data_IF_153638248184
#
_entry.id   IF_153638248184
#
_cell.length_a   1.000
_cell.length_b   1.000
_cell.length_c   1.000
_cell.angle_alpha   90.00
_cell.angle_beta   90.00
_cell.angle_gamma   90.00
#
_symmetry.space_group_name_H-M   'P 1'
#
loop_
_entity.id
_entity.type
_entity.pdbx_description
1 polymer ?
#
# COMPACT_ATOMS: atom_id res chain seq x y z
N UNK A 1 7.61 -7.95 -17.10
CA UNK A 1 8.81 -8.95 -17.48
C UNK A 1 8.11 -10.13 -16.90
N UNK A 2 7.42 -10.64 -15.90
CA UNK A 2 7.51 -11.52 -15.33
C UNK A 2 6.68 -12.73 -16.41
N UNK A 3 6.01 -12.46 -17.06
CA UNK A 3 5.55 -13.58 -18.27
C UNK A 3 7.05 -14.21 -18.60
N UNK A 4 8.08 -13.49 -19.38
CA UNK A 4 9.11 -13.99 -20.25
C UNK A 4 10.01 -14.54 -19.24
N UNK A 5 10.00 -14.14 -18.10
CA UNK A 5 11.29 -14.99 -16.81
C UNK A 5 10.43 -16.44 -16.51
N UNK A 6 8.95 -16.26 -16.70
CA UNK A 6 8.15 -17.73 -16.60
C UNK A 6 8.78 -18.40 -17.49
N UNK A 7 8.66 -18.06 -19.20
CA UNK A 7 9.00 -18.37 -20.01
C UNK A 7 10.75 -18.98 -20.05
N UNK A 8 11.30 -18.23 -20.00
CA UNK A 8 12.73 -18.01 -19.63
C UNK A 8 12.99 -19.76 -18.26
N UNK A 9 12.48 -19.42 -17.57
CA UNK A 9 12.62 -20.35 -16.48
C UNK A 9 11.76 -22.15 -16.63
N UNK A 10 10.93 -21.62 -17.65
CA UNK A 10 10.38 -22.97 -17.73
C UNK A 10 11.34 -23.93 -19.37
N UNK A 11 11.65 -23.17 -19.87
CA UNK A 11 12.74 -23.44 -21.25
C UNK A 11 14.21 -23.96 -20.52
N UNK A 12 14.31 -23.18 -19.73
CA UNK A 12 15.88 -23.79 -19.04
C UNK A 12 15.93 -24.61 -17.90
N UNK A 13 14.64 -25.04 -17.38
CA UNK A 13 14.32 -26.41 -16.69
C UNK A 13 14.26 -27.57 -17.76
N UNK A 14 13.18 -27.09 -18.86
CA UNK A 14 12.75 -28.64 -19.54
C UNK A 14 14.09 -29.00 -20.37
N UNK A 15 14.16 -27.88 -21.40
CA UNK A 15 15.41 -28.05 -22.00
C UNK A 15 16.77 -27.90 -22.01
N UNK A 16 17.35 -26.95 -20.96
CA UNK A 16 18.39 -26.91 -20.71
C UNK A 16 19.48 -25.75 -21.21
N UNK A 17 18.34 -25.10 -21.89
CA UNK A 17 18.79 -23.92 -22.90
C UNK A 17 17.36 -22.73 -23.14
N UNK A 18 17.52 -21.92 -23.64
CA UNK A 18 16.74 -21.08 -23.75
C UNK A 18 16.26 -20.46 -25.09
N UNK A 19 15.16 -20.86 -25.42
CA UNK A 19 14.16 -21.05 -26.38
C UNK A 19 13.53 -19.07 -27.13
N UNK A 20 13.33 -18.79 -26.09
CA UNK A 20 12.75 -17.46 -26.46
C UNK A 20 13.62 -16.00 -26.54
N UNK A 21 13.35 -14.94 -27.60
CA UNK A 21 14.48 -14.21 -28.18
C UNK A 21 14.59 -12.89 -27.52
N UNK A 22 13.25 -12.67 -26.52
CA UNK A 22 13.17 -11.57 -26.29
C UNK A 22 14.29 -10.53 -24.90
N UNK A 23 14.48 -11.55 -24.47
CA UNK A 23 15.84 -11.11 -23.27
C UNK A 23 16.40 -11.63 -23.13
N UNK A 24 17.50 -11.51 -24.21
CA UNK A 24 18.78 -12.45 -23.84
C UNK A 24 20.07 -11.56 -23.56
N UNK A 25 20.73 -12.19 -22.26
CA UNK A 25 21.27 -11.48 -21.67
C UNK A 25 23.10 -11.99 -22.57
N UNK A 26 23.05 -13.36 -23.40
CA UNK A 26 24.24 -13.64 -24.04
C UNK A 26 23.38 -14.97 -24.95
N UNK A 27 24.02 -15.15 -26.03
CA UNK A 27 23.58 -15.61 -27.18
C UNK A 27 24.19 -17.23 -27.17
N UNK A 28 25.21 -17.69 -26.40
CA UNK A 28 25.43 -18.69 -26.08
C UNK A 28 24.83 -20.36 -25.41
N UNK A 29 23.59 -19.71 -24.99
CA UNK A 29 22.83 -20.33 -24.17
C UNK A 29 21.21 -20.80 -25.21
N UNK A 30 20.94 -20.54 -26.56
CA UNK A 30 20.05 -20.61 -27.61
C UNK A 30 20.30 -22.09 -28.11
N UNK A 31 18.88 -22.51 -28.00
CA UNK A 31 18.81 -24.09 -28.51
C UNK A 31 18.67 -24.20 -29.44
N UNK A 32 19.59 -24.38 -30.28
CA UNK A 32 19.83 -24.77 -31.91
C UNK A 32 18.95 -25.26 -32.00
N UNK A 33 18.26 -27.05 -31.66
CA UNK A 33 17.34 -27.97 -31.79
C UNK A 33 16.59 -28.20 -30.91
N UNK A 34 15.19 -28.11 -31.04
CA UNK A 34 14.70 -28.06 -29.46
C UNK A 34 14.12 -29.90 -30.08
N UNK A 35 14.09 -31.19 -29.33
CA UNK A 35 13.46 -32.04 -29.66
C UNK A 35 11.68 -32.22 -29.33
N UNK A 36 10.84 -32.70 -29.95
CA UNK A 36 9.77 -32.53 -29.87
C UNK A 36 9.15 -33.38 -29.19
N UNK A 37 10.23 -34.08 -28.41
CA UNK A 37 9.55 -34.99 -27.58
C UNK A 37 9.75 -35.15 -25.90
N UNK A 38 10.63 -33.86 -25.78
CA UNK A 38 10.68 -33.28 -24.78
C UNK A 38 9.40 -32.64 -24.12
N UNK A 39 8.54 -33.13 -23.05
CA UNK A 39 7.38 -31.78 -23.02
C UNK A 39 7.48 -31.94 -21.46
N UNK A 40 7.97 -30.98 -20.66
CA UNK A 40 7.82 -30.49 -19.74
C UNK A 40 6.96 -30.60 -18.92
N UNK A 41 6.53 -30.32 -17.39
CA UNK A 41 5.29 -30.43 -16.62
C UNK A 41 4.78 -28.87 -16.63
N UNK A 42 4.06 -28.52 -17.76
CA UNK A 42 2.72 -27.39 -18.26
C UNK A 42 2.50 -26.91 -17.05
N UNK A 43 1.55 -27.55 -15.95
CA UNK A 43 1.38 -27.05 -14.73
C UNK A 43 2.45 -26.04 -14.22
N UNK A 44 3.64 -26.21 -13.93
CA UNK A 44 4.57 -25.54 -13.12
C UNK A 44 4.94 -23.99 -14.31
N UNK A 45 4.50 -24.29 -15.72
CA UNK A 45 4.33 -23.49 -16.22
C UNK A 45 3.29 -21.96 -16.48
N UNK A 46 1.50 -22.94 -16.34
CA UNK A 46 0.76 -22.30 -15.51
C UNK A 46 0.33 -21.81 -14.74
N UNK A 47 1.00 -22.08 -13.65
CA UNK A 47 1.10 -21.27 -11.85
C UNK A 47 2.13 -20.58 -12.04
N UNK A 48 3.35 -20.38 -12.63
CA UNK A 48 4.36 -19.12 -12.79
C UNK A 48 3.63 -18.38 -13.17
N UNK A 49 2.09 -18.52 -14.40
CA UNK A 49 1.98 -17.32 -15.18
C UNK A 49 0.68 -16.63 -13.89
N UNK A 50 -0.15 -17.96 -13.22
CA UNK A 50 -1.32 -17.40 -12.52
C UNK A 50 -0.95 -16.45 -11.12
N UNK A 51 0.76 -16.60 -10.95
CA UNK A 51 1.04 -15.98 -9.65
C UNK A 51 1.65 -13.95 -10.79
N UNK A 52 1.75 -14.04 -11.61
CA UNK A 52 2.44 -12.89 -11.99
C UNK A 52 1.23 -11.81 -11.99
N UNK A 53 1.32 -10.83 -11.62
CA UNK A 53 0.88 -9.83 -10.67
C UNK A 53 1.21 -8.80 -11.49
N UNK A 54 0.46 -7.56 -12.04
CA UNK A 54 0.11 -6.75 -12.88
C UNK A 54 1.57 -5.69 -12.55
N UNK A 55 2.18 -4.93 -13.65
CA UNK A 55 3.24 -4.05 -12.95
C UNK A 55 3.30 -2.92 -12.20
N UNK A 56 3.45 -3.09 -11.34
CA UNK A 56 3.22 -1.24 -10.71
C UNK A 56 3.45 0.13 -11.28
N UNK A 57 4.66 -0.17 -12.45
CA UNK A 57 5.15 1.06 -13.06
C UNK A 57 4.81 0.69 -14.73
N UNK A 58 4.36 0.83 -15.41
CA UNK A 58 3.88 0.74 -16.96
C UNK A 58 4.15 1.76 -17.94
N UNK A 59 5.00 1.62 -18.04
CA UNK A 59 5.25 2.63 -19.46
C UNK A 59 4.62 2.34 -20.64
N UNK A 60 3.50 3.17 -21.36
CA UNK A 60 2.75 2.88 -22.53
C UNK A 60 2.86 4.47 -23.79
N UNK A 61 2.77 3.58 -24.75
CA UNK A 61 2.99 4.27 -25.74
C UNK A 61 1.93 4.16 -26.75
N UNK A 62 1.34 5.61 -26.91
CA UNK A 62 -0.11 5.67 -27.62
C UNK A 62 0.68 6.16 -29.40
N UNK A 63 0.41 5.23 -29.96
CA UNK A 63 0.92 5.18 -31.18
C UNK A 63 -0.03 5.38 -32.71
N UNK A 64 -0.01 5.95 -33.96
CA UNK A 64 -1.05 5.60 -35.02
C UNK A 64 0.04 5.46 -35.83
N UNK A 65 -0.47 4.28 -36.49
CA UNK A 65 0.10 3.69 -37.50
C UNK A 65 -0.34 4.52 -38.74
N UNK A 66 0.06 4.85 -39.93
CA UNK A 66 -0.29 5.76 -40.73
C UNK A 66 0.65 4.83 -42.11
N UNK A 67 0.15 4.08 -42.85
CA UNK A 67 0.47 3.36 -44.09
C UNK A 67 0.90 4.17 -45.60
N UNK A 68 1.78 4.43 -45.83
CA UNK A 68 1.95 4.67 -47.33
C UNK A 68 2.32 4.29 -48.25
N UNK A 69 2.35 3.72 -49.53
CA UNK A 69 2.74 3.23 -50.82
C UNK A 69 4.29 3.99 -50.91
N UNK A 70 5.25 3.12 -51.28
CA UNK A 70 6.81 3.76 -51.24
C UNK A 70 6.46 4.28 -52.66
N UNK A 71 6.45 5.62 -52.61
CA UNK A 71 6.78 6.40 -53.82
C UNK A 71 8.12 5.98 -54.65
N UNK A 72 8.41 5.39 -55.88
CA UNK A 72 9.74 5.62 -56.28
C UNK A 72 10.84 7.05 -56.55
N UNK A 73 11.37 7.15 -55.97
CA UNK A 73 12.18 8.49 -55.94
C UNK A 73 13.20 8.98 -56.98
N UNK A 74 12.31 10.21 -57.77
CA UNK A 74 13.37 10.31 -58.91
C UNK A 74 14.52 9.91 -58.79
N UNK A 75 15.22 10.18 -57.90
CA UNK A 75 16.60 10.55 -58.06
C UNK A 75 18.27 9.70 -57.74
N UNK A 76 17.36 8.11 -57.31
CA UNK A 76 18.27 7.72 -58.40
C UNK A 76 17.68 5.99 -58.33
N UNK A 77 18.19 5.22 -59.53
CA UNK A 77 18.14 3.97 -60.34
C UNK A 77 18.03 2.96 -59.15
N UNK A 78 17.89 3.19 -57.92
CA UNK A 78 17.86 1.88 -57.01
C UNK A 78 16.19 1.30 -57.36
N UNK A 79 16.10 0.41 -57.92
CA UNK A 79 15.44 -1.14 -58.13
C UNK A 79 14.71 -1.03 -56.58
N UNK A 80 13.24 -0.53 -56.22
CA UNK A 80 12.90 -0.94 -54.98
C UNK A 80 12.15 -2.23 -55.02
N UNK A 81 12.60 -3.08 -54.29
CA UNK A 81 12.93 -3.88 -54.03
C UNK A 81 11.11 -4.04 -53.47
N UNK A 82 10.66 -5.15 -54.80
CA UNK A 82 8.76 -5.34 -54.35
C UNK A 82 8.54 -6.09 -53.00
N UNK A 83 9.93 -6.52 -52.36
CA UNK A 83 9.50 -6.70 -51.17
C UNK A 83 10.06 -6.10 -49.58
N UNK A 84 10.37 -4.72 -49.67
CA UNK A 84 10.75 -3.93 -49.08
C UNK A 84 10.09 -3.40 -48.09
N UNK A 85 10.31 -3.35 -47.06
CA UNK A 85 9.02 -2.57 -46.03
C UNK A 85 9.72 -0.90 -45.49
N UNK A 86 9.31 0.00 -45.21
CA UNK A 86 10.01 1.20 -44.76
C UNK A 86 9.26 1.34 -43.72
N UNK A 87 9.67 1.78 -42.53
CA UNK A 87 9.33 1.95 -40.97
C UNK A 87 9.95 2.97 -41.15
N UNK A 88 8.97 4.40 -40.55
CA UNK A 88 9.73 5.48 -40.41
C UNK A 88 8.96 6.23 -39.00
N UNK A 89 9.62 5.98 -37.61
CA UNK A 89 9.05 6.07 -36.15
C UNK A 89 9.34 7.69 -36.00
N UNK A 90 8.58 8.60 -35.54
CA UNK A 90 8.53 9.90 -34.87
C UNK A 90 7.67 9.93 -33.81
N UNK A 91 8.34 10.29 -32.60
CA UNK A 91 8.08 10.80 -31.50
C UNK A 91 7.26 12.07 -31.67
N UNK A 92 5.65 12.49 -32.10
CA UNK A 92 5.16 13.60 -32.19
C UNK A 92 4.89 14.29 -30.70
N UNK A 93 4.98 14.24 -29.82
CA UNK A 93 4.70 14.98 -28.11
C UNK A 93 5.93 14.76 -27.42
N UNK A 94 6.38 15.16 -26.92
CA UNK A 94 7.66 15.12 -25.44
C UNK A 94 6.37 15.23 -24.44
N UNK A 95 5.77 15.41 -24.11
CA UNK A 95 4.88 15.73 -23.12
C UNK A 95 4.48 14.15 -22.85
N UNK A 96 5.05 13.95 -21.28
CA UNK A 96 4.91 12.59 -20.77
C UNK A 96 3.30 12.67 -19.90
N UNK A 97 2.43 12.10 -20.03
CA UNK A 97 1.20 11.69 -18.78
C UNK A 97 1.90 10.56 -18.19
N UNK A 98 1.88 11.33 -16.70
CA UNK A 98 1.99 10.63 -15.49
C UNK A 98 0.84 10.01 -14.72
N UNK A 99 0.43 8.79 -15.12
CA UNK A 99 -0.81 8.78 -14.38
C UNK A 99 -0.28 7.80 -12.95
N UNK A 100 -0.94 8.51 -11.59
CA UNK A 100 -0.21 7.35 -10.63
C UNK A 100 -1.14 7.24 -9.82
N UNK A 101 -1.60 5.88 -9.27
CA UNK A 101 -2.51 5.97 -8.48
C UNK A 101 -2.40 6.34 -6.88
N UNK A 102 -2.66 6.91 -6.05
CA UNK A 102 -2.38 7.88 -5.16
C UNK A 102 -3.59 7.62 -3.98
N UNK A 103 -3.01 6.72 -2.42
CA UNK A 103 -3.89 6.16 -1.58
C UNK A 103 -4.65 7.13 -0.94
N UNK A 104 -5.81 7.39 -0.62
CA UNK A 104 -6.86 8.82 -0.39
C UNK A 104 -6.41 8.71 1.07
N UNK A 105 -5.62 8.16 2.16
CA UNK A 105 -5.85 7.99 3.36
C UNK A 105 -4.54 7.94 3.76
N UNK A 106 -3.42 8.48 3.87
CA UNK A 106 -1.87 7.87 4.33
C UNK A 106 -2.02 7.08 5.86
N UNK A 107 -1.27 6.07 5.80
CA UNK A 107 -1.20 5.45 7.90
C UNK A 107 -1.43 6.90 8.80
N UNK A 108 -0.83 7.25 8.69
CA UNK A 108 -0.79 8.57 9.89
C UNK A 108 -2.04 9.42 9.81
N UNK A 109 -2.75 9.86 8.91
CA UNK A 109 -3.84 10.62 8.65
C UNK A 109 -5.21 9.52 9.30
N UNK A 110 -4.76 8.68 8.95
CA UNK A 110 -5.99 7.65 10.05
C UNK A 110 -6.53 7.75 10.90
N UNK A 111 -4.66 7.50 11.58
CA UNK A 111 -4.85 7.65 13.14
C UNK A 111 -4.52 8.57 13.70
N UNK A 112 -4.61 10.19 13.02
CA UNK A 112 -4.91 11.32 13.46
C UNK A 112 -5.81 11.80 13.66
N UNK A 113 -6.93 11.15 12.47
CA UNK A 113 -8.55 11.74 12.88
C UNK A 113 -8.83 10.90 13.79
N UNK A 114 -8.86 9.56 14.00
CA UNK A 114 -9.34 8.96 14.83
C UNK A 114 -8.66 9.41 16.18
N UNK A 115 -7.70 9.33 16.34
CA UNK A 115 -7.12 9.88 17.58
C UNK A 115 -7.59 11.04 17.70
N UNK A 116 -7.97 12.80 16.98
CA UNK A 116 -8.43 13.47 17.49
C UNK A 116 -9.77 13.20 17.88
N UNK A 117 -10.58 12.77 17.00
CA UNK A 117 -12.08 12.21 17.74
C UNK A 117 -11.61 11.52 18.95
N UNK A 118 -11.28 10.58 19.49
CA UNK A 118 -10.96 10.19 20.56
C UNK A 118 -10.45 11.01 21.62
N UNK A 119 -9.35 11.67 21.32
CA UNK A 119 -9.09 12.59 22.06
C UNK A 119 -10.16 13.42 22.59
N UNK A 120 -10.56 14.05 21.71
CA UNK A 120 -12.13 15.22 22.17
C UNK A 120 -12.78 14.37 23.03
N UNK A 121 -13.39 13.19 22.79
CA UNK A 121 -14.33 12.56 23.61
C UNK A 121 -13.88 11.97 25.05
N UNK A 122 -12.84 11.68 25.59
CA UNK A 122 -11.49 11.54 26.57
C UNK A 122 -11.65 12.85 27.46
N UNK A 123 -11.65 13.87 26.55
CA UNK A 123 -11.16 15.30 26.87
C UNK A 123 -12.72 15.84 27.86
N UNK A 124 -14.01 15.74 27.17
CA UNK A 124 -14.91 15.84 27.92
C UNK A 124 -15.04 14.97 28.94
N UNK A 125 -14.92 13.53 28.93
CA UNK A 125 -15.11 12.55 30.20
C UNK A 125 -14.00 12.30 31.04
N UNK A 126 -13.16 13.63 31.09
CA UNK A 126 -12.29 14.04 32.25
C UNK A 126 -12.67 15.20 32.51
N UNK A 127 -13.18 16.18 32.12
CA UNK A 127 -13.69 17.48 32.66
C UNK A 127 -15.38 17.04 33.12
N UNK A 128 -15.84 15.77 33.17
CA UNK A 128 -16.94 15.57 33.72
C UNK A 128 -16.44 15.32 35.31
N UNK A 129 -15.34 13.89 35.25
CA UNK A 129 -14.53 13.24 36.21
C UNK A 129 -14.17 14.32 37.26
N UNK A 130 -13.41 15.38 37.08
CA UNK A 130 -13.07 16.63 37.28
C UNK A 130 -14.23 17.08 38.59
N UNK A 131 -15.64 16.94 37.65
CA UNK A 131 -16.67 18.05 38.61
C UNK A 131 -17.09 17.16 39.56
N UNK A 132 -17.28 15.66 39.22
CA UNK A 132 -17.44 15.19 39.87
C UNK A 132 -16.87 14.69 41.36
N UNK A 133 -15.36 14.38 41.08
CA UNK A 133 -14.48 14.30 42.15
C UNK A 133 -14.80 15.47 43.22
N UNK A 134 -14.55 16.71 42.56
CA UNK A 134 -14.69 18.38 43.66
C UNK A 134 -15.83 18.02 44.25
N UNK A 135 -17.38 18.26 43.22
CA UNK A 135 -18.47 17.76 44.52
C UNK A 135 -18.17 16.13 45.45
N UNK A 136 -17.29 15.68 45.45
CA UNK A 136 -17.45 14.35 46.45
C UNK A 136 -16.77 14.64 47.33
N UNK A 137 -15.25 15.74 47.32
CA UNK A 137 -14.24 15.73 48.24
C UNK A 137 -15.53 16.95 48.88
N UNK A 138 -15.85 17.79 48.51
CA UNK A 138 -16.94 18.84 49.16
C UNK A 138 -17.76 18.26 49.99
N UNK A 139 -17.95 17.31 49.47
CA UNK A 139 -19.46 16.34 50.23
C UNK A 139 -18.19 15.98 52.00
N UNK A 140 -17.14 15.14 51.53
CA UNK A 140 -16.57 14.42 52.31
C UNK A 140 -15.99 15.12 53.10
N UNK A 141 -15.58 16.65 53.07
CA UNK A 141 -14.86 17.80 54.25
C UNK A 141 -16.19 18.24 55.05
N UNK A 142 -17.46 18.65 54.46
CA UNK A 142 -18.45 18.34 54.67
C UNK A 142 -19.03 17.91 55.85
N UNK A 143 -18.95 16.65 56.03
CA UNK A 143 -19.03 15.22 56.54
C UNK A 143 -18.14 15.07 57.56
N UNK A 144 -16.67 15.00 57.39
CA UNK A 144 -15.75 15.56 58.38
C UNK A 144 -15.63 16.38 59.47
N UNK A 145 -16.21 17.57 58.86
CA UNK A 145 -16.52 18.52 59.62
C UNK A 145 -17.39 18.52 60.52
N UNK A 146 -18.79 17.45 59.99
CA UNK A 146 -19.91 17.32 60.99
C UNK A 146 -19.90 16.25 61.79
N UNK A 147 -18.57 15.36 61.76
CA UNK A 147 -18.22 14.07 62.60
C UNK A 147 -17.28 14.52 63.79
N UNK A 148 -16.61 15.64 63.35
CA UNK A 148 -15.75 16.14 63.90
C UNK A 148 -16.37 16.75 65.14
N UNK A 149 -17.53 17.65 64.66
CA UNK A 149 -18.30 18.72 65.51
C UNK A 149 -19.55 17.38 66.61
N UNK A 150 -19.97 16.40 66.22
CA UNK A 150 -20.33 15.46 66.90
C UNK A 150 -19.14 14.71 68.05
N UNK A 151 -18.49 14.85 67.47
CA UNK A 151 -16.77 14.15 68.02
C UNK A 151 -17.24 14.84 69.88
N UNK A 152 -16.70 16.39 69.70
CA UNK A 152 -16.81 17.53 70.40
C UNK A 152 -18.47 17.56 70.89
N UNK A 153 -19.34 17.10 70.91
CA UNK A 153 -20.54 17.64 71.69
C UNK A 153 -20.78 16.17 72.57
N UNK A 154 -20.22 15.24 71.76
CA UNK A 154 -20.62 13.61 73.03
C UNK A 154 -18.73 14.00 73.85
N UNK A 155 -18.04 14.56 74.09
CA UNK A 155 -16.87 14.61 74.91
C UNK A 155 -17.32 15.74 76.13
N UNK A 156 -18.39 16.72 75.46
CA UNK A 156 -18.77 17.89 76.34
C UNK A 156 -19.58 17.16 76.93
N UNK A 157 -20.71 16.44 76.72
CA UNK A 157 -21.94 15.96 77.27
C UNK A 157 -21.12 14.83 78.42
N UNK A 158 -20.29 13.86 77.65
CA UNK A 158 -19.62 12.97 78.86
C UNK A 158 -18.87 13.12 80.16
N UNK A 159 -18.25 15.24 80.26
CA UNK A 159 -17.68 15.53 80.72
C UNK A 159 -18.37 16.09 82.25
N UNK A 160 -19.95 16.52 81.47
CA UNK A 160 -21.28 16.63 82.48
C UNK A 160 -21.52 16.01 83.36
N UNK A 161 -21.69 14.55 82.90
CA UNK A 161 -21.98 13.65 83.54
C UNK A 161 -21.19 13.36 84.66
N UNK A 162 -19.72 13.66 84.43
CA UNK A 162 -18.87 13.05 85.16
C UNK A 162 -18.83 14.12 87.00
N UNK A 163 -19.52 15.37 86.44
CA UNK A 163 -19.51 16.47 87.74
C UNK A 163 -20.60 16.43 88.56
N UNK A 164 -21.93 15.17 88.05
CA UNK A 164 -23.02 15.05 88.59
C UNK A 164 -22.75 14.05 89.29
N UNK A 165 -22.00 12.92 89.38
CA UNK A 165 -22.20 11.82 90.22
C UNK A 165 -21.13 11.64 91.34
N UNK A 166 -20.80 13.18 92.00
CA UNK A 166 -20.44 13.46 93.48
C UNK A 166 -20.88 13.79 94.41
#
# INVERSE_FOLDING_TARGET
>A
MCLELCSWNFSKETYGCEYRLTMFHKWENICQEVDPYVWGDFSVFVDCLNNCKPDCMKLKYIYTITETPIEPSDENNFEVDRNAIRFDLYVRDHDVTVISHIPLYGEWELFSYVGGLVGCWLGISVWALVGIIEKSLRKATLCMMNLRKKKRQTEKELSVSKEHSF
#
